data_IF_564092346256
#
_entry.id   IF_564092346256
#
_cell.length_a   1.000
_cell.length_b   1.000
_cell.length_c   1.000
_cell.angle_alpha   90.00
_cell.angle_beta   90.00
_cell.angle_gamma   90.00
#
_symmetry.space_group_name_H-M   'P 1'
#
loop_
_entity.id
_entity.type
_entity.pdbx_description
1 polymer ?
#
# COMPACT_ATOMS: atom_id res chain seq x y z
N UNK A 1 32.57 -66.29 27.19
CA UNK A 1 32.59 -64.63 27.32
C UNK A 1 33.45 -64.28 26.18
N UNK A 2 33.44 -63.70 24.96
CA UNK A 2 34.32 -63.91 23.65
C UNK A 2 33.71 -62.22 23.31
N UNK A 3 35.40 -61.44 23.78
CA UNK A 3 35.48 -60.33 23.09
C UNK A 3 35.69 -59.98 21.50
N UNK A 4 34.85 -59.77 21.12
CA UNK A 4 35.02 -58.95 19.50
C UNK A 4 36.17 -57.76 19.19
N UNK A 5 36.74 -57.79 18.72
CA UNK A 5 37.59 -56.74 18.25
C UNK A 5 37.55 -56.32 17.12
N UNK A 6 36.53 -54.69 16.76
CA UNK A 6 36.79 -54.04 15.76
C UNK A 6 37.74 -53.81 15.35
N UNK A 7 38.32 -54.25 14.09
CA UNK A 7 39.48 -53.16 13.68
C UNK A 7 39.09 -51.76 12.42
N UNK A 8 39.79 -50.87 13.19
CA UNK A 8 39.23 -49.67 12.55
C UNK A 8 40.33 -49.88 11.44
N UNK A 9 39.83 -49.74 10.40
CA UNK A 9 40.50 -49.10 8.52
C UNK A 9 40.70 -48.03 8.90
N UNK A 10 42.13 -47.27 8.48
CA UNK A 10 42.49 -45.73 8.22
C UNK A 10 42.48 -45.94 6.54
N UNK A 11 41.70 -44.45 6.28
CA UNK A 11 41.66 -44.80 5.31
C UNK A 11 41.90 -43.24 4.67
N UNK A 12 43.15 -43.58 3.57
CA UNK A 12 43.92 -42.39 3.77
C UNK A 12 43.14 -41.55 2.64
N UNK A 13 42.89 -40.14 3.41
CA UNK A 13 42.77 -38.89 2.27
C UNK A 13 43.28 -38.30 1.74
N UNK A 14 43.33 -38.71 0.15
CA UNK A 14 43.85 -37.66 -0.95
C UNK A 14 43.39 -36.51 -1.27
N UNK A 15 43.89 -35.24 -0.71
CA UNK A 15 43.99 -33.97 -0.84
C UNK A 15 43.70 -33.61 -2.46
N UNK A 16 42.80 -33.47 -3.15
CA UNK A 16 42.17 -32.57 -4.12
C UNK A 16 42.19 -31.23 -4.32
N UNK A 17 43.16 -30.86 -4.64
CA UNK A 17 43.08 -29.16 -4.50
C UNK A 17 41.83 -28.89 -5.34
N UNK A 18 40.78 -28.32 -5.39
CA UNK A 18 40.14 -27.32 -5.55
C UNK A 18 40.28 -25.94 -5.96
N UNK A 19 40.75 -25.99 -7.32
CA UNK A 19 40.82 -24.42 -7.53
C UNK A 19 39.42 -23.82 -7.27
N UNK A 20 39.15 -22.94 -6.31
CA UNK A 20 38.30 -21.72 -6.36
C UNK A 20 38.17 -21.04 -7.35
N UNK A 21 37.47 -21.40 -8.48
CA UNK A 21 37.62 -20.42 -9.69
C UNK A 21 36.14 -19.87 -9.16
N UNK A 22 36.30 -18.02 -8.55
CA UNK A 22 36.06 -16.85 -8.37
C UNK A 22 34.67 -16.79 -9.60
N UNK A 23 33.45 -17.16 -9.39
CA UNK A 23 32.74 -16.86 -10.10
C UNK A 23 32.05 -15.76 -9.74
N UNK A 24 32.21 -14.73 -10.71
CA UNK A 24 32.08 -13.35 -10.29
C UNK A 24 30.03 -13.64 -10.46
N UNK A 25 29.54 -12.59 -9.17
CA UNK A 25 28.34 -12.70 -9.20
C UNK A 25 27.80 -11.86 -10.38
N UNK A 26 27.56 -12.20 -11.68
CA UNK A 26 26.65 -11.35 -11.91
C UNK A 26 25.79 -10.71 -11.41
N UNK A 27 25.58 -9.77 -11.11
CA UNK A 27 24.37 -8.91 -11.17
C UNK A 27 23.33 -8.96 -12.15
N UNK A 28 22.34 -9.48 -11.32
CA UNK A 28 20.53 -9.67 -12.44
C UNK A 28 20.76 -8.61 -13.49
N UNK A 29 20.48 -8.98 -14.62
CA UNK A 29 20.47 -8.00 -15.43
C UNK A 29 19.45 -6.71 -15.06
N UNK A 30 19.17 -5.61 -14.58
CA UNK A 30 18.40 -4.89 -14.72
C UNK A 30 17.37 -4.59 -15.74
N UNK A 31 16.36 -4.78 -15.38
CA UNK A 31 14.93 -5.41 -16.04
C UNK A 31 14.74 -3.75 -17.54
N UNK A 32 15.22 -4.29 -18.30
CA UNK A 32 15.47 -3.32 -19.51
C UNK A 32 14.07 -2.70 -20.00
N UNK A 33 13.89 -1.65 -19.59
CA UNK A 33 12.35 -1.39 -19.88
C UNK A 33 11.50 -1.42 -21.14
N UNK A 34 10.41 -2.59 -21.09
CA UNK A 34 9.87 -2.99 -21.99
C UNK A 34 9.17 -2.12 -22.63
N UNK A 35 9.84 -2.25 -24.23
CA UNK A 35 9.25 -1.24 -24.88
C UNK A 35 7.42 -2.04 -25.25
N UNK A 36 7.46 -1.36 -24.29
CA UNK A 36 5.23 -1.96 -24.05
C UNK A 36 4.82 -1.21 -24.97
N UNK A 37 4.24 -1.45 -26.24
CA UNK A 37 3.54 -0.51 -27.16
C UNK A 37 2.27 -0.26 -26.37
N UNK A 38 1.04 0.57 -26.34
CA UNK A 38 -0.59 0.69 -26.26
C UNK A 38 -0.71 -0.65 -25.72
N UNK A 39 -0.79 -1.21 -26.24
CA UNK A 39 -1.44 -2.96 -25.62
C UNK A 39 -0.94 -3.38 -24.04
N UNK A 40 0.29 -3.19 -23.65
CA UNK A 40 0.63 -3.32 -22.63
C UNK A 40 -0.23 -2.42 -21.35
N UNK A 41 0.08 -1.05 -21.58
CA UNK A 41 -1.07 -0.55 -20.42
C UNK A 41 -2.58 -0.62 -20.47
N UNK A 42 -3.20 -0.86 -21.65
CA UNK A 42 -4.50 -1.50 -21.79
C UNK A 42 -5.20 -2.90 -20.72
N UNK A 43 -3.92 -3.35 -21.00
CA UNK A 43 -3.92 -5.16 -20.56
C UNK A 43 -3.85 -4.91 -19.10
N UNK A 44 -2.94 -3.78 -18.65
CA UNK A 44 -2.67 -3.36 -17.14
C UNK A 44 -3.94 -3.13 -16.54
N UNK A 45 -4.21 -1.74 -17.16
CA UNK A 45 -5.58 -1.62 -16.97
C UNK A 45 -6.99 -2.30 -16.55
N UNK A 46 -7.01 -2.99 -17.86
CA UNK A 46 -8.13 -4.40 -17.65
C UNK A 46 -7.67 -5.17 -16.01
N UNK A 47 -6.77 -5.72 -16.10
CA UNK A 47 -6.06 -6.06 -14.61
C UNK A 47 -6.52 -5.52 -13.63
N UNK A 48 -6.73 -3.92 -13.98
CA UNK A 48 -6.58 -3.30 -12.27
C UNK A 48 -8.36 -3.37 -11.86
N UNK A 49 -8.87 -3.23 -13.54
CA UNK A 49 -10.57 -3.02 -13.40
C UNK A 49 -10.93 -4.75 -12.59
N UNK A 50 -10.71 -5.23 -13.30
CA UNK A 50 -11.42 -6.94 -12.90
C UNK A 50 -10.74 -7.02 -11.79
N UNK A 51 -9.81 -6.62 -11.30
CA UNK A 51 -9.62 -6.80 -9.59
C UNK A 51 -10.14 -6.18 -8.72
N UNK A 52 -10.58 -4.87 -9.21
CA UNK A 52 -11.67 -4.44 -8.37
C UNK A 52 -13.43 -4.81 -8.77
N UNK A 53 -13.86 -5.22 -9.70
CA UNK A 53 -15.07 -6.01 -10.09
C UNK A 53 -15.40 -7.36 -9.17
N UNK A 54 -14.06 -7.82 -9.30
CA UNK A 54 -13.99 -9.41 -8.23
C UNK A 54 -14.27 -9.08 -6.91
N UNK A 55 -13.70 -8.08 -6.45
CA UNK A 55 -13.87 -7.52 -5.33
C UNK A 55 -15.10 -7.38 -4.64
N UNK A 56 -16.35 -6.17 -5.67
CA UNK A 56 -17.03 -5.86 -5.29
C UNK A 56 -17.98 -6.85 -5.35
N UNK A 57 -17.98 -7.88 -6.59
CA UNK A 57 -18.64 -9.60 -6.59
C UNK A 57 -18.98 -9.93 -5.61
N UNK A 58 -17.84 -10.57 -4.86
CA UNK A 58 -17.66 -11.15 -3.38
C UNK A 58 -18.53 -10.54 -2.42
N UNK A 59 -18.52 -9.12 -2.38
CA UNK A 59 -18.58 -8.27 -0.93
C UNK A 59 -20.33 -8.45 -1.67
N UNK A 60 -20.91 -8.20 -2.65
CA UNK A 60 -22.49 -8.27 -2.66
C UNK A 60 -22.96 -9.59 -2.72
N UNK A 61 -21.93 -10.63 -2.89
CA UNK A 61 -22.04 -12.25 -2.71
C UNK A 61 -22.43 -12.60 -1.51
N UNK A 62 -21.45 -12.54 -1.05
CA UNK A 62 -21.43 -12.06 0.84
C UNK A 62 -22.29 -11.99 1.56
N UNK A 63 -22.94 -10.45 1.40
CA UNK A 63 -24.05 -9.83 1.71
C UNK A 63 -25.35 -10.56 1.41
N UNK A 64 -25.51 -11.08 0.20
CA UNK A 64 -26.53 -11.80 -0.48
C UNK A 64 -26.81 -12.75 0.67
N UNK A 65 -25.62 -13.70 0.89
CA UNK A 65 -25.44 -15.02 1.79
C UNK A 65 -26.19 -14.66 3.25
N UNK A 66 -25.16 -13.58 3.68
CA UNK A 66 -25.57 -13.41 5.16
C UNK A 66 -27.25 -13.15 5.15
N UNK A 67 -27.87 -12.19 4.05
CA UNK A 67 -29.18 -12.09 4.11
C UNK A 67 -30.26 -12.70 3.97
N UNK A 68 -30.25 -14.20 2.87
CA UNK A 68 -30.31 -15.58 2.89
C UNK A 68 -30.58 -16.99 4.15
N UNK A 69 -29.51 -16.05 5.30
CA UNK A 69 -29.12 -16.77 6.18
C UNK A 69 -28.42 -18.02 5.87
N UNK A 70 -27.78 -18.22 4.64
CA UNK A 70 -26.69 -18.94 4.42
C UNK A 70 -25.78 -18.79 4.52
N UNK A 71 -25.05 -19.40 6.43
CA UNK A 71 -23.99 -19.27 6.51
C UNK A 71 -22.38 -19.96 6.46
N UNK A 72 -22.84 -21.20 5.94
CA UNK A 72 -21.86 -22.05 5.18
C UNK A 72 -21.21 -21.04 3.86
N UNK A 73 -22.14 -20.87 2.97
CA UNK A 73 -21.82 -19.99 1.46
C UNK A 73 -21.38 -18.58 2.10
N UNK A 74 -22.03 -18.14 2.81
CA UNK A 74 -21.03 -16.88 3.44
C UNK A 74 -19.44 -16.72 4.36
N UNK A 75 -19.59 -18.22 5.05
CA UNK A 75 -17.86 -18.32 5.05
C UNK A 75 -17.53 -18.64 4.19
N UNK A 76 -17.75 -19.61 3.13
CA UNK A 76 -16.52 -19.57 2.07
C UNK A 76 -16.44 -18.16 1.60
N UNK A 77 -17.12 -17.36 0.77
CA UNK A 77 -16.98 -16.35 0.16
C UNK A 77 -16.03 -14.97 1.15
N UNK A 78 -16.11 -15.15 2.62
CA UNK A 78 -15.27 -14.41 3.62
C UNK A 78 -14.29 -14.99 3.30
N UNK A 79 -14.02 -16.23 3.88
CA UNK A 79 -12.71 -16.64 3.28
C UNK A 79 -12.17 -16.10 2.05
N UNK A 80 -12.65 -16.07 1.00
CA UNK A 80 -12.07 -15.76 -0.19
C UNK A 80 -11.62 -14.42 -0.47
N UNK A 81 -12.46 -13.72 0.32
CA UNK A 81 -12.29 -12.32 0.47
C UNK A 81 -10.82 -11.91 0.83
N UNK A 82 -10.79 -12.75 2.59
CA UNK A 82 -9.83 -13.10 3.42
C UNK A 82 -8.30 -12.85 2.03
N UNK A 83 -8.83 -14.08 1.67
CA UNK A 83 -7.54 -14.74 0.96
C UNK A 83 -7.16 -13.57 -0.61
N UNK A 84 -7.64 -13.14 -1.15
CA UNK A 84 -7.86 -12.28 -2.32
C UNK A 84 -7.43 -10.60 -1.16
N UNK A 85 -7.42 -10.54 0.04
CA UNK A 85 -6.84 -9.31 0.83
C UNK A 85 -5.16 -9.49 0.71
N UNK A 86 -5.10 -10.90 1.71
CA UNK A 86 -3.49 -11.02 1.85
C UNK A 86 -2.50 -11.31 0.27
N UNK A 87 -3.50 -11.59 -0.45
CA UNK A 87 -2.70 -11.91 -1.90
C UNK A 87 -1.77 -10.17 -2.17
N UNK A 88 -0.79 -10.99 -2.26
CA UNK A 88 -0.01 -9.38 -3.13
C UNK A 88 -0.43 -9.27 -4.36
N UNK A 89 -0.38 -7.72 -4.47
CA UNK A 89 -1.51 -7.45 -6.35
C UNK A 89 -0.29 -6.59 -6.98
N UNK A 90 0.61 -6.79 -7.53
CA UNK A 90 1.45 -5.49 -8.06
C UNK A 90 0.74 -4.94 -8.91
N UNK A 91 1.25 -3.45 -9.30
CA UNK A 91 0.44 -2.51 -10.38
C UNK A 91 1.11 -3.26 -11.44
N UNK A 92 1.76 -3.60 -11.43
CA UNK A 92 2.43 -3.93 -13.48
C UNK A 92 2.99 -2.68 -14.06
N UNK A 93 2.87 -1.71 -13.00
CA UNK A 93 3.44 -0.62 -13.86
C UNK A 93 4.72 0.35 -12.54
N UNK A 94 5.99 0.23 -12.73
CA UNK A 94 6.85 0.08 -12.08
C UNK A 94 7.18 1.88 -11.82
N UNK A 95 6.70 2.56 -11.92
CA UNK A 95 6.56 4.16 -12.12
C UNK A 95 4.94 4.58 -11.63
N UNK A 96 4.04 3.72 -11.83
CA UNK A 96 2.83 4.39 -11.58
C UNK A 96 2.39 3.47 -10.31
N UNK A 97 1.70 3.94 -9.05
CA UNK A 97 0.96 3.40 -7.90
C UNK A 97 -0.60 3.46 -8.76
N UNK A 98 -1.61 2.69 -8.31
CA UNK A 98 -2.58 2.50 -8.58
C UNK A 98 -3.39 3.68 -8.00
N UNK A 99 -3.13 4.65 -8.07
CA UNK A 99 -3.47 6.09 -7.37
C UNK A 99 -3.74 6.86 -8.27
N UNK A 100 -4.72 7.55 -8.05
CA UNK A 100 -5.39 8.89 -9.02
C UNK A 100 -4.53 9.90 -9.53
N UNK A 101 -4.54 10.71 -10.54
CA UNK A 101 -4.02 11.63 -10.94
C UNK A 101 -3.52 12.41 -10.32
N UNK A 102 -2.34 13.46 -9.94
CA UNK A 102 -2.42 14.46 -9.13
C UNK A 102 -3.25 15.66 -9.27
N UNK A 103 -3.32 15.53 -10.56
CA UNK A 103 -4.27 16.97 -11.06
C UNK A 103 -5.65 16.85 -10.76
N UNK A 104 -6.33 16.25 -9.89
CA UNK A 104 -7.94 16.65 -9.81
C UNK A 104 -8.06 17.73 -9.23
N UNK A 105 -9.19 18.18 -9.26
CA UNK A 105 -8.90 19.21 -8.28
C UNK A 105 -10.78 19.16 -8.02
N UNK A 106 -10.72 19.49 -5.90
CA UNK A 106 -11.71 19.25 -5.78
C UNK A 106 -12.61 20.84 -5.57
N UNK A 107 -13.82 20.85 -6.34
CA UNK A 107 -14.41 21.76 -7.11
C UNK A 107 -15.81 22.23 -6.93
N UNK A 108 -16.53 20.70 -6.96
CA UNK A 108 -18.03 20.58 -7.22
C UNK A 108 -18.41 19.61 -5.75
N UNK A 109 -19.97 20.82 -5.53
CA UNK A 109 -20.26 19.36 -4.39
C UNK A 109 -21.42 18.59 -4.90
N UNK A 110 -21.15 17.08 -4.79
CA UNK A 110 -21.82 16.03 -5.52
C UNK A 110 -22.39 15.53 -4.21
N UNK A 111 -23.81 15.37 -4.26
CA UNK A 111 -24.25 15.11 -3.65
C UNK A 111 -24.47 13.19 -3.14
N UNK A 112 -24.03 12.56 -4.90
CA UNK A 112 -23.74 11.01 -4.49
C UNK A 112 -22.77 10.60 -3.99
N UNK A 113 -21.59 11.36 -4.14
CA UNK A 113 -20.15 11.60 -3.53
C UNK A 113 -20.02 11.73 -2.06
N UNK A 114 -21.08 12.68 -1.77
CA UNK A 114 -21.32 12.85 -0.14
C UNK A 114 -21.96 11.93 0.57
N UNK A 115 -22.90 10.78 -0.50
CA UNK A 115 -23.45 10.23 0.46
C UNK A 115 -22.83 8.67 0.16
N UNK A 116 -21.79 8.40 -0.47
CA UNK A 116 -20.86 6.99 -0.68
C UNK A 116 -19.58 7.90 0.16
N UNK A 117 -19.47 8.79 0.67
CA UNK A 117 -18.01 9.05 1.75
C UNK A 117 -18.86 9.02 2.93
N UNK A 118 -19.83 9.80 2.89
CA UNK A 118 -21.08 8.71 4.54
C UNK A 118 -20.79 7.41 4.58
N UNK A 119 -21.72 6.65 3.73
CA UNK A 119 -21.30 5.46 3.74
C UNK A 119 -19.93 4.85 4.26
N UNK A 120 -19.55 4.85 3.71
CA UNK A 120 -17.44 4.46 3.60
C UNK A 120 -17.02 4.94 4.91
N UNK A 121 -17.80 5.81 5.69
CA UNK A 121 -17.46 6.60 7.50
C UNK A 121 -17.98 5.53 7.88
N UNK A 122 -19.19 5.16 7.54
CA UNK A 122 -19.68 4.65 8.53
C UNK A 122 -19.85 3.13 8.70
N UNK A 123 -18.74 2.48 7.86
CA UNK A 123 -18.03 1.55 7.45
C UNK A 123 -16.92 1.15 8.40
N UNK A 124 -15.70 2.39 8.00
CA UNK A 124 -14.58 2.65 8.70
C UNK A 124 -14.10 2.48 9.96
N UNK A 125 -13.69 1.51 10.30
CA UNK A 125 -13.06 1.57 11.98
C UNK A 125 -14.10 0.64 12.87
N UNK A 126 -15.23 0.54 12.26
CA UNK A 126 -15.75 -0.81 13.05
C UNK A 126 -15.53 -2.45 12.96
N UNK A 127 -16.21 -2.90 13.84
CA UNK A 127 -16.43 -4.10 14.41
C UNK A 127 -15.10 -4.28 14.44
N UNK A 128 -14.65 -5.95 15.04
CA UNK A 128 -13.59 -6.67 15.58
C UNK A 128 -13.32 -8.46 14.55
N UNK A 129 -12.08 -8.08 14.71
CA UNK A 129 -11.80 -9.84 13.83
C UNK A 129 -11.93 -9.48 12.53
N UNK A 130 -12.44 -10.31 11.96
CA UNK A 130 -12.78 -10.45 10.64
C UNK A 130 -13.93 -9.73 10.49
N UNK A 131 -14.93 -9.20 10.91
CA UNK A 131 -15.84 -8.02 10.57
C UNK A 131 -15.23 -6.29 10.62
N UNK A 132 -14.27 -6.45 11.49
CA UNK A 132 -13.22 -5.38 11.17
C UNK A 132 -12.60 -5.09 9.50
N UNK A 133 -11.98 -6.48 9.12
CA UNK A 133 -11.47 -6.32 7.91
C UNK A 133 -12.79 -6.01 7.08
N UNK A 134 -13.97 -6.79 7.15
CA UNK A 134 -14.70 -6.53 5.94
C UNK A 134 -15.20 -4.96 5.84
N UNK A 135 -15.49 -4.67 6.75
CA UNK A 135 -16.16 -3.45 6.79
C UNK A 135 -14.61 -2.35 6.21
N UNK A 136 -13.60 -2.46 6.51
CA UNK A 136 -12.15 -1.67 5.76
C UNK A 136 -12.76 -1.87 4.11
N UNK A 137 -12.72 -2.86 3.84
CA UNK A 137 -13.15 -3.46 2.42
C UNK A 137 -14.61 -2.76 1.80
N UNK A 138 -15.57 -2.41 2.75
CA UNK A 138 -16.54 -1.73 2.23
C UNK A 138 -16.07 -0.39 2.10
N UNK A 139 -15.44 0.15 3.24
CA UNK A 139 -15.04 1.31 3.12
C UNK A 139 -14.29 1.51 1.55
N UNK A 140 -13.22 0.78 1.79
CA UNK A 140 -12.33 0.94 0.39
C UNK A 140 -13.21 1.12 -0.80
N UNK A 141 -14.01 0.41 -1.35
CA UNK A 141 -14.90 0.11 -2.58
C UNK A 141 -15.20 1.58 -2.60
N UNK A 142 -16.28 1.87 -1.51
CA UNK A 142 -16.99 3.00 -1.15
C UNK A 142 -15.89 4.62 -1.67
N UNK A 143 -14.88 4.51 -0.98
CA UNK A 143 -14.07 5.65 -1.42
C UNK A 143 -13.41 5.70 -2.51
N UNK A 144 -13.15 4.23 -3.37
CA UNK A 144 -12.55 4.20 -4.64
C UNK A 144 -13.80 4.57 -5.55
N UNK A 145 -14.60 4.25 -5.09
CA UNK A 145 -16.02 4.74 -6.30
C UNK A 145 -16.24 6.40 -6.45
N UNK A 146 -15.86 7.13 -4.90
CA UNK A 146 -16.05 8.78 -4.99
C UNK A 146 -14.69 8.62 -6.24
N UNK A 147 -14.05 8.58 -5.78
CA UNK A 147 -12.30 9.09 -6.58
C UNK A 147 -12.82 8.86 -8.12
N UNK A 148 -13.57 7.66 -8.89
CA UNK A 148 -13.88 6.75 -10.10
C UNK A 148 -14.83 7.81 -10.67
N UNK A 149 -15.93 7.65 -9.90
CA UNK A 149 -17.57 8.22 -10.29
C UNK A 149 -16.99 9.55 -10.67
N UNK A 150 -16.51 10.47 -9.47
CA UNK A 150 -16.79 11.65 -9.27
C UNK A 150 -15.31 12.62 -8.93
N UNK A 151 -14.88 12.53 -9.88
CA UNK A 151 -13.09 12.89 -10.21
C UNK A 151 -13.29 14.59 -9.40
N UNK A 152 -14.45 15.64 -9.73
CA UNK A 152 -14.52 16.67 -9.68
C UNK A 152 -14.79 17.26 -8.57
N UNK A 153 -15.42 16.22 -7.36
CA UNK A 153 -15.88 16.53 -5.89
C UNK A 153 -15.18 17.03 -5.07
N UNK A 154 -15.85 18.01 -4.55
CA UNK A 154 -15.61 18.42 -2.73
C UNK A 154 -14.70 17.77 -2.04
N UNK A 155 -14.97 16.28 -2.14
CA UNK A 155 -14.55 15.32 -1.20
C UNK A 155 -13.34 14.48 -1.42
N UNK A 156 -13.00 14.58 -3.09
CA UNK A 156 -12.06 13.92 -3.29
C UNK A 156 -10.85 13.88 -2.68
N UNK A 157 -10.07 15.09 -1.94
CA UNK A 157 -9.01 15.31 -0.81
C UNK A 157 -9.20 14.71 0.41
N UNK A 158 -10.66 14.46 0.98
CA UNK A 158 -10.80 13.84 2.37
C UNK A 158 -10.93 12.22 1.67
N UNK A 159 -11.51 12.03 0.86
CA UNK A 159 -11.09 10.67 0.61
C UNK A 159 -10.24 10.79 0.32
N UNK A 160 -9.35 10.38 -0.60
CA UNK A 160 -7.82 10.10 -0.45
C UNK A 160 -7.00 10.48 0.54
N UNK A 161 -7.37 10.98 1.39
CA UNK A 161 -6.67 10.83 3.09
C UNK A 161 -7.15 9.82 3.18
N UNK A 162 -8.75 9.38 3.71
CA UNK A 162 -9.08 8.56 4.27
C UNK A 162 -8.54 6.87 3.68
N UNK A 163 -8.63 6.86 2.56
CA UNK A 163 -8.00 5.57 1.75
C UNK A 163 -6.36 5.37 2.28
N UNK A 164 -5.23 6.87 2.27
CA UNK A 164 -4.21 7.08 2.83
C UNK A 164 -4.22 6.47 4.56
N UNK A 165 -4.83 6.51 5.38
CA UNK A 165 -5.35 5.87 6.50
C UNK A 165 -5.79 4.33 6.60
N UNK A 166 -6.59 4.30 6.15
CA UNK A 166 -6.68 2.64 5.56
C UNK A 166 -6.07 1.88 5.21
N UNK A 167 -5.08 2.00 4.15
CA UNK A 167 -4.06 1.76 3.66
C UNK A 167 -2.92 1.57 4.66
N UNK A 168 -2.65 2.61 5.60
CA UNK A 168 -2.13 2.42 6.61
C UNK A 168 -2.08 1.50 7.33
N UNK A 169 -3.63 1.35 8.15
CA UNK A 169 -3.91 0.65 9.17
C UNK A 169 -3.47 -0.76 9.07
N UNK A 170 -3.48 -1.66 10.37
CA UNK A 170 -3.20 -2.44 10.57
C UNK A 170 -3.99 -4.07 9.58
N UNK A 171 -5.07 -3.51 8.39
CA UNK A 171 -5.26 -4.47 8.09
C UNK A 171 -5.29 -4.46 6.95
N UNK A 172 -4.12 -3.78 6.27
CA UNK A 172 -3.77 -3.60 5.33
C UNK A 172 -2.02 -3.36 5.24
N UNK A 173 -1.47 -2.31 5.50
CA UNK A 173 0.05 -2.37 5.97
C UNK A 173 0.50 -2.32 4.54
N UNK A 174 -0.39 -1.48 3.56
CA UNK A 174 0.42 -1.18 2.32
C UNK A 174 0.92 0.27 2.29
N UNK A 175 2.25 0.81 3.02
CA UNK A 175 2.86 1.68 3.45
C UNK A 175 2.85 2.84 1.87
N UNK A 176 3.48 1.71 1.27
CA UNK A 176 3.87 2.84 -0.40
C UNK A 176 2.54 3.55 -1.34
N UNK A 177 1.53 2.49 -0.81
CA UNK A 177 0.05 3.20 -1.62
C UNK A 177 -0.46 3.96 -0.43
N UNK A 178 -0.35 4.10 0.94
CA UNK A 178 -0.87 5.37 1.66
C UNK A 178 0.29 6.35 2.19
N UNK A 179 1.15 6.28 1.35
CA UNK A 179 1.72 7.21 1.27
C UNK A 179 1.82 8.27 -0.01
N UNK A 180 1.45 7.77 -1.07
CA UNK A 180 0.52 8.52 -1.98
C UNK A 180 -0.17 9.14 -2.09
N UNK A 181 -1.55 8.15 -1.23
CA UNK A 181 -2.89 8.62 -0.99
C UNK A 181 -2.87 9.94 -0.34
N UNK A 182 -1.76 9.78 0.80
CA UNK A 182 -1.47 11.32 1.35
C UNK A 182 -1.06 11.72 0.79
N UNK A 183 -0.28 11.79 -0.50
CA UNK A 183 -0.22 13.06 -1.27
C UNK A 183 -0.92 13.96 -2.23
N UNK A 184 -2.00 12.74 -2.30
CA UNK A 184 -3.02 12.89 -2.99
C UNK A 184 -4.05 13.87 -2.54
N UNK A 185 -4.18 13.94 -1.06
CA UNK A 185 -4.75 14.53 -0.04
C UNK A 185 -4.32 15.97 -0.26
N UNK A 186 -3.47 16.26 -0.08
CA UNK A 186 -2.84 17.87 -0.12
C UNK A 186 -2.75 18.34 -1.62
N UNK A 187 -2.73 17.35 -2.60
CA UNK A 187 -2.15 17.79 -4.15
C UNK A 187 -3.86 18.24 -4.32
N UNK A 188 -4.60 17.64 -3.95
CA UNK A 188 -6.33 17.70 -4.15
C UNK A 188 -6.89 18.92 -3.98
N UNK A 189 -6.72 19.41 -2.25
CA UNK A 189 -7.00 20.28 -1.63
C UNK A 189 -5.84 21.07 -1.22
N UNK A 190 -5.14 22.04 -2.12
CA UNK A 190 -4.30 23.19 -1.63
C UNK A 190 -4.71 23.81 -0.08
N UNK A 191 -3.37 24.00 1.08
CA UNK A 191 -4.23 24.61 2.22
C UNK A 191 -5.42 23.80 2.92
N UNK A 192 -4.97 22.35 3.06
CA UNK A 192 -5.75 21.59 3.96
C UNK A 192 -5.30 21.59 5.23
N UNK A 193 -5.97 21.65 6.16
CA UNK A 193 -5.40 21.74 7.37
C UNK A 193 -5.24 20.23 8.13
N UNK A 194 -5.35 19.24 7.57
CA UNK A 194 -5.07 17.68 7.72
C UNK A 194 -3.39 17.53 8.15
N UNK A 195 -3.28 16.68 8.33
CA UNK A 195 -1.76 16.33 8.72
C UNK A 195 -1.30 15.42 7.86
N UNK A 196 -1.57 15.24 6.26
CA UNK A 196 -1.63 14.43 5.19
C UNK A 196 0.50 14.33 4.68
N UNK A 197 0.28 15.62 4.76
CA UNK A 197 1.89 15.64 4.62
C UNK A 197 2.69 15.62 5.54
N UNK A 198 2.75 15.21 6.85
CA UNK A 198 3.50 14.67 7.89
C UNK A 198 3.23 13.20 7.88
N UNK A 199 2.64 12.76 7.62
CA UNK A 199 1.49 10.91 7.37
C UNK A 199 2.43 10.53 6.11
N UNK A 200 2.35 11.28 5.02
CA UNK A 200 3.17 10.92 4.02
C UNK A 200 4.68 10.84 3.83
N UNK A 201 5.56 12.03 4.72
CA UNK A 201 6.79 12.17 4.99
C UNK A 201 7.31 11.15 6.26
N UNK A 202 6.46 10.65 7.20
CA UNK A 202 6.94 9.61 8.22
C UNK A 202 6.96 8.35 7.41
N UNK A 203 5.63 8.12 6.11
CA UNK A 203 6.05 6.56 5.63
C UNK A 203 7.06 6.79 4.91
N UNK A 204 7.19 7.49 4.26
CA UNK A 204 8.68 7.41 3.64
C UNK A 204 10.06 7.39 4.41
N UNK A 205 9.83 7.89 5.67
CA UNK A 205 11.33 8.09 6.56
C UNK A 205 10.86 6.54 7.29
N UNK A 206 10.14 6.58 8.04
CA UNK A 206 9.93 5.01 8.48
C UNK A 206 9.96 3.62 8.19
N UNK A 207 8.72 3.78 7.11
CA UNK A 207 9.07 2.13 6.02
C UNK A 207 8.71 2.10 4.92
N UNK A 208 9.22 3.06 4.32
CA UNK A 208 9.65 2.95 2.56
C UNK A 208 11.29 3.15 2.67
N UNK A 209 11.82 3.52 3.57
CA UNK A 209 13.73 4.29 3.86
C UNK A 209 13.85 5.18 2.30
N UNK A 210 12.69 5.09 1.97
CA UNK A 210 12.95 6.98 1.24
C UNK A 210 13.42 8.57 1.55
N UNK A 211 14.41 8.15 1.66
CA UNK A 211 15.28 9.30 2.74
C UNK A 211 15.10 10.59 2.27
N UNK A 212 15.23 10.62 1.11
CA UNK A 212 15.18 12.13 -0.22
C UNK A 212 13.70 13.00 -0.37
N UNK A 213 12.43 11.76 -0.72
CA UNK A 213 11.31 12.16 -0.84
C UNK A 213 10.77 12.59 1.00
N UNK A 214 11.26 11.95 1.62
CA UNK A 214 11.13 12.04 2.95
C UNK A 214 11.34 13.76 3.87
N UNK A 215 13.02 13.94 3.06
CA UNK A 215 13.35 15.55 3.47
C UNK A 215 12.26 16.53 2.64
N UNK A 216 11.96 16.13 1.39
CA UNK A 216 11.50 17.02 1.06
C UNK A 216 9.76 17.27 1.36
N UNK A 217 9.01 16.23 1.61
CA UNK A 217 7.96 16.19 2.53
C UNK A 217 7.99 16.88 3.79
N UNK A 218 8.93 16.74 4.65
CA UNK A 218 9.60 17.57 5.71
C UNK A 218 9.64 19.32 5.87
N UNK A 219 10.34 19.93 4.85
CA UNK A 219 10.68 20.86 4.54
C UNK A 219 9.13 21.38 4.01
N UNK A 220 8.51 20.61 2.94
CA UNK A 220 6.80 21.32 3.46
C UNK A 220 5.98 21.25 3.92
N UNK A 221 6.28 20.22 5.20
CA UNK A 221 5.30 20.83 6.55
C UNK A 221 5.74 21.81 7.24
N UNK A 222 7.06 22.14 6.98
CA UNK A 222 7.22 23.42 7.85
C UNK A 222 7.03 24.77 6.91
N UNK A 223 7.02 24.02 5.53
CA UNK A 223 6.18 25.60 4.81
C UNK A 223 5.20 25.75 4.78
N UNK A 224 4.09 25.09 5.13
CA UNK A 224 2.68 24.83 4.70
C UNK A 224 1.38 24.74 5.81
N UNK A 225 2.16 23.84 7.09
CA UNK A 225 1.27 23.58 7.64
C UNK A 225 1.41 24.95 8.90
N UNK A 226 0.12 24.54 9.61
CA UNK A 226 -0.13 26.06 10.51
C UNK A 226 0.01 25.57 12.46
N UNK A 227 -0.02 23.88 11.86
CA UNK A 227 -0.11 23.45 13.60
C UNK A 227 1.66 23.31 14.38
N UNK A 228 1.80 24.22 15.10
CA UNK A 228 3.22 24.14 15.48
C UNK A 228 3.98 22.73 16.05
N UNK A 229 2.74 21.76 16.34
CA UNK A 229 3.39 20.63 16.72
C UNK A 229 3.74 19.72 15.84
N UNK A 230 3.45 20.12 14.49
CA UNK A 230 3.65 19.18 13.26
C UNK A 230 4.84 19.61 12.76
N UNK A 231 5.04 21.01 12.63
CA UNK A 231 5.85 21.79 12.05
C UNK A 231 7.11 21.45 12.90
N UNK A 232 7.62 21.47 14.68
CA UNK A 232 8.08 20.96 15.17
C UNK A 232 8.79 19.61 14.85
N UNK A 233 7.80 19.06 14.85
CA UNK A 233 8.29 16.79 14.48
C UNK A 233 8.93 17.07 13.31
N UNK A 234 8.70 17.86 12.59
CA UNK A 234 9.25 18.13 10.80
C UNK A 234 10.39 18.52 10.91
N UNK A 235 10.78 19.36 11.67
CA UNK A 235 11.99 20.11 12.07
C UNK A 235 12.89 19.37 12.92
N UNK A 236 12.78 18.99 13.64
CA UNK A 236 13.44 17.86 14.36
C UNK A 236 13.97 16.79 13.42
N UNK A 237 12.97 16.01 12.59
CA UNK A 237 13.19 14.96 11.39
C UNK A 237 14.19 15.19 10.72
N UNK A 238 13.88 16.91 9.89
CA UNK A 238 14.84 16.90 9.08
C UNK A 238 16.50 17.24 9.50
N UNK A 239 16.04 17.91 10.59
CA UNK A 239 17.37 17.78 11.23
C UNK A 239 18.30 16.67 11.59
N UNK A 240 17.56 15.58 12.22
CA UNK A 240 18.10 14.34 12.01
C UNK A 240 18.47 13.43 10.77
N UNK A 241 17.96 13.79 9.68
CA UNK A 241 18.08 13.21 8.72
C UNK A 241 19.36 13.80 7.65
N UNK A 242 19.02 15.07 7.95
CA UNK A 242 20.39 15.84 7.80
C UNK A 242 21.62 15.66 7.81
N UNK A 243 21.76 15.19 9.36
CA UNK A 243 22.93 15.29 10.34
C UNK A 243 23.89 13.78 9.73
N UNK A 244 23.13 12.78 9.38
CA UNK A 244 23.33 11.73 9.19
C UNK A 244 24.49 11.70 7.70
N UNK A 245 24.12 12.56 6.97
CA UNK A 245 24.53 12.91 6.08
C UNK A 245 26.09 13.53 5.75
N UNK A 246 26.59 14.21 7.35
CA UNK A 246 27.28 14.54 7.50
C UNK A 246 29.03 14.03 8.06
N UNK A 247 28.00 12.41 8.17
CA UNK A 247 29.28 11.45 8.89
C UNK A 247 29.93 10.67 7.76
N UNK A 248 29.32 10.60 6.38
CA UNK A 248 29.87 9.65 5.51
C UNK A 248 30.72 10.56 4.34
#
# INVERSE_FOLDING_TARGET
MTISRVRISLTTFVFCGISCLAIGAETPPKPSPAKGGNSDAELVEKVIAARRDYQQSLIALYDQYVNSGDRERAKWVEDELKAYHLAWKPSYRLDILDVPAANLEAKTNIKEANDLFKMAMDYKNKGSGTEYILNQRRAEVLLQDVLHKHPTSDKIADVAYELGDLYESRAYKQYDRAAAYFERAFQYRKGSRTDSRLRAARLYDRNLNERTKAIELYREVISHDTEPARIKEAEKRLAELTSLRKKD
#
